data_IF_545575723629
#
_entry.id   IF_545575723629
#
_cell.length_a   1.000
_cell.length_b   1.000
_cell.length_c   1.000
_cell.angle_alpha   90.00
_cell.angle_beta   90.00
_cell.angle_gamma   90.00
#
_symmetry.space_group_name_H-M   'P 1'
#
loop_
_entity.id
_entity.type
_entity.pdbx_description
1 polymer ?
#
# COMPACT_ATOMS: atom_id res chain seq x y z
N UNK A 1 -22.93 9.14 -12.74
CA UNK A 1 -21.83 9.28 -13.36
C UNK A 1 -21.11 10.38 -12.75
N UNK A 2 -19.87 9.90 -11.77
CA UNK A 2 -18.65 10.61 -11.39
C UNK A 2 -17.76 10.69 -11.83
N UNK A 3 -16.70 11.88 -12.50
CA UNK A 3 -14.85 11.57 -12.77
C UNK A 3 -13.78 12.15 -11.83
N UNK A 4 -13.27 11.64 -11.38
CA UNK A 4 -11.74 12.01 -10.81
C UNK A 4 -10.89 12.28 -11.63
N UNK A 5 -10.89 13.64 -11.54
CA UNK A 5 -9.92 14.36 -12.24
C UNK A 5 -8.76 14.74 -11.90
N UNK A 6 -7.87 14.60 -10.68
CA UNK A 6 -7.53 14.93 -9.89
C UNK A 6 -6.88 13.73 -8.87
N UNK A 7 -5.50 13.60 -8.91
CA UNK A 7 -4.83 12.69 -7.84
C UNK A 7 -4.46 13.95 -6.98
N UNK A 8 -4.77 13.90 -5.38
CA UNK A 8 -3.61 15.35 -5.04
C UNK A 8 -1.95 14.54 -4.79
N UNK A 9 -1.05 15.00 -4.37
CA UNK A 9 0.44 14.25 -4.59
C UNK A 9 0.58 13.67 -3.07
N UNK A 10 1.41 12.57 -3.15
CA UNK A 10 1.77 11.82 -1.96
C UNK A 10 2.26 12.96 -0.62
N UNK A 11 3.17 14.51 -1.33
CA UNK A 11 4.03 14.84 -0.17
C UNK A 11 2.42 15.91 0.58
N UNK A 12 1.52 15.85 -0.22
CA UNK A 12 0.45 17.36 0.13
C UNK A 12 -0.38 15.89 1.09
N UNK A 13 0.18 15.66 2.33
CA UNK A 13 -1.10 14.73 3.50
C UNK A 13 -2.00 15.61 3.44
N UNK A 14 -2.95 14.86 3.00
CA UNK A 14 -4.38 15.60 3.56
C UNK A 14 -4.69 15.75 4.78
N UNK A 15 -5.27 16.98 5.03
CA UNK A 15 -5.40 17.10 6.78
C UNK A 15 -6.65 16.16 6.88
N UNK A 16 -7.24 16.16 8.43
CA UNK A 16 -7.91 14.86 8.83
C UNK A 16 -9.34 15.41 8.59
N UNK A 17 -9.42 16.97 8.83
CA UNK A 17 -10.57 17.19 8.19
C UNK A 17 -11.16 16.92 6.48
N UNK A 18 -10.24 16.81 5.98
CA UNK A 18 -10.51 16.22 4.47
C UNK A 18 -10.61 14.99 4.41
N UNK A 19 -10.12 14.23 5.44
CA UNK A 19 -10.48 12.81 5.35
C UNK A 19 -11.88 12.67 5.67
N UNK A 20 -12.01 13.35 6.63
CA UNK A 20 -13.63 13.11 7.25
C UNK A 20 -14.56 13.52 6.79
N UNK A 21 -14.44 14.13 5.90
CA UNK A 21 -15.57 14.60 4.77
C UNK A 21 -15.35 13.69 3.51
N UNK A 22 -14.11 13.15 2.90
CA UNK A 22 -14.19 12.46 1.95
C UNK A 22 -15.51 11.12 1.49
N UNK A 23 -15.64 11.09 0.54
CA UNK A 23 -16.14 10.23 -0.07
C UNK A 23 -15.70 8.63 0.14
N UNK A 24 -15.49 7.17 0.44
CA UNK A 24 -14.76 6.51 0.42
C UNK A 24 -14.80 5.68 -0.68
N UNK A 25 -13.63 5.75 -1.41
CA UNK A 25 -13.52 4.91 -2.23
C UNK A 25 -12.69 3.84 -1.95
N UNK A 26 -13.56 2.41 -2.15
CA UNK A 26 -13.10 1.30 -1.38
C UNK A 26 -12.06 0.09 -2.69
N UNK A 27 -11.01 0.14 -2.75
CA UNK A 27 -9.97 -0.34 -3.40
C UNK A 27 -9.16 -1.48 -2.78
N UNK A 28 -9.18 -2.74 -3.43
CA UNK A 28 -8.49 -4.15 -3.28
C UNK A 28 -7.00 -3.24 -3.62
N UNK A 29 -6.00 -4.37 -3.26
CA UNK A 29 -4.83 -4.06 -3.60
C UNK A 29 -4.73 -4.23 -4.42
N UNK A 30 -4.76 -5.33 -5.55
CA UNK A 30 -4.57 -5.18 -6.83
C UNK A 30 -5.14 -3.76 -7.46
N UNK A 31 -6.37 -3.48 -7.59
CA UNK A 31 -7.26 -2.18 -8.00
C UNK A 31 -6.30 -1.36 -7.83
N UNK A 32 -5.46 -0.96 -6.35
CA UNK A 32 -4.76 0.37 -6.11
C UNK A 32 -3.42 0.60 -6.71
N UNK A 33 -2.84 -0.81 -7.60
CA UNK A 33 -1.68 -1.28 -7.97
C UNK A 33 -2.01 -0.88 -9.36
N UNK A 34 -3.36 -1.45 -10.02
CA UNK A 34 -3.43 -1.30 -11.45
C UNK A 34 -5.08 -0.98 -11.47
N UNK A 35 -5.53 0.54 -11.32
CA UNK A 35 -6.28 1.20 -11.81
C UNK A 35 -7.39 0.28 -12.36
N UNK A 36 -8.68 -0.02 -11.75
CA UNK A 36 -10.12 -0.36 -12.32
C UNK A 36 -10.31 1.11 -13.66
N UNK A 37 -11.23 0.46 -14.83
CA UNK A 37 -12.21 1.31 -16.02
C UNK A 37 -13.03 2.18 -14.76
N UNK A 38 -13.59 1.60 -13.97
CA UNK A 38 -14.79 2.45 -13.39
C UNK A 38 -14.97 1.48 -11.66
N UNK A 39 -15.36 2.14 -10.95
CA UNK A 39 -15.50 1.57 -9.55
C UNK A 39 -17.28 1.97 -9.10
N UNK A 40 -18.07 1.04 -8.93
CA UNK A 40 -19.51 1.46 -8.20
C UNK A 40 -19.45 1.55 -6.71
N UNK A 41 -19.85 2.80 -6.83
CA UNK A 41 -20.11 3.02 -4.91
C UNK A 41 -21.20 3.63 -4.98
N UNK A 42 -22.38 3.18 -4.42
CA UNK A 42 -23.88 3.68 -3.96
C UNK A 42 -24.33 3.76 -5.43
N UNK A 43 -24.50 2.96 -5.94
CA UNK A 43 -25.47 3.42 -7.37
C UNK A 43 -24.29 3.96 -8.35
N UNK A 44 -23.77 4.92 -7.79
CA UNK A 44 -22.88 5.74 -9.60
C UNK A 44 -21.83 5.18 -9.38
N UNK A 45 -21.07 5.07 -10.72
CA UNK A 45 -20.27 4.83 -11.79
C UNK A 45 -19.29 6.26 -11.01
N UNK A 46 -17.98 5.82 -11.06
CA UNK A 46 -16.62 6.60 -10.65
C UNK A 46 -15.68 6.14 -11.79
N UNK A 47 -15.03 7.14 -12.49
CA UNK A 47 -14.39 6.83 -13.18
C UNK A 47 -13.21 7.60 -12.90
N UNK A 48 -11.78 7.11 -13.85
CA UNK A 48 -10.89 8.08 -13.40
C UNK A 48 -10.23 8.60 -14.72
N UNK A 49 -10.44 10.07 -14.55
CA UNK A 49 -10.24 11.05 -16.10
C UNK A 49 -8.74 11.72 -15.73
N UNK A 50 -7.57 10.58 -14.37
CA UNK A 50 -6.18 11.50 -13.68
C UNK A 50 -5.13 10.72 -15.15
N UNK A 51 -4.43 11.69 -15.43
CA UNK A 51 -3.74 11.32 -16.44
C UNK A 51 -2.40 10.44 -16.24
N UNK A 52 -1.93 11.22 -15.03
CA UNK A 52 -0.50 10.41 -14.74
C UNK A 52 -1.08 9.29 -13.11
N UNK A 53 -0.53 7.78 -13.23
CA UNK A 53 -1.05 7.45 -12.52
C UNK A 53 0.03 6.75 -11.87
N UNK A 54 -0.03 6.42 -10.46
CA UNK A 54 1.10 5.26 -9.55
C UNK A 54 0.28 5.12 -8.77
N UNK A 55 0.70 4.13 -8.05
CA UNK A 55 0.39 2.92 -7.12
C UNK A 55 -0.03 3.63 -5.79
N UNK A 56 -1.88 3.40 -5.59
CA UNK A 56 -2.16 4.31 -4.80
C UNK A 56 -2.11 3.95 -3.30
N UNK A 57 -1.82 4.28 -2.44
CA UNK A 57 -1.88 4.36 -0.49
C UNK A 57 -3.27 4.40 0.09
N UNK A 58 -3.39 3.86 0.97
CA UNK A 58 -4.60 4.26 1.94
C UNK A 58 -4.56 5.48 2.07
N UNK A 59 -5.65 6.43 2.02
CA UNK A 59 -5.60 7.45 2.38
C UNK A 59 -5.35 8.97 1.35
N UNK A 60 -4.98 8.12 -0.15
CA UNK A 60 -4.52 9.09 -0.77
C UNK A 60 -6.06 9.67 -1.30
N UNK A 61 -6.13 11.17 -1.76
CA UNK A 61 -7.25 11.90 -2.10
C UNK A 61 -7.37 11.99 -3.11
N UNK A 62 -8.31 11.56 -4.13
CA UNK A 62 -9.02 12.18 -5.40
C UNK A 62 -9.44 13.89 -5.59
N UNK A 63 -9.69 14.26 -6.06
CA UNK A 63 -10.57 15.21 -6.52
C UNK A 63 -11.63 15.26 -7.83
N UNK A 64 -12.97 15.05 -7.58
CA UNK A 64 -13.80 14.94 -8.84
C UNK A 64 -13.98 16.40 -9.50
N UNK A 65 -15.06 15.91 -10.28
CA UNK A 65 -15.31 17.48 -11.44
C UNK A 65 -16.17 18.41 -10.60
N UNK A 66 -16.84 18.22 -9.63
CA UNK A 66 -17.51 18.74 -8.73
C UNK A 66 -16.36 19.54 -7.87
N UNK A 67 -15.45 19.29 -7.46
CA UNK A 67 -14.42 19.56 -6.51
C UNK A 67 -14.56 19.23 -5.10
N UNK A 68 -15.14 17.56 -5.05
CA UNK A 68 -15.78 17.13 -3.76
C UNK A 68 -14.47 15.72 -3.55
N UNK A 69 -14.19 15.40 -2.39
CA UNK A 69 -12.58 14.71 -1.83
C UNK A 69 -13.40 13.76 -1.97
N UNK A 70 -12.75 12.40 -2.65
CA UNK A 70 -12.69 11.04 -2.59
C UNK A 70 -11.31 10.30 -1.84
N UNK A 71 -11.67 9.55 -1.11
CA UNK A 71 -10.15 8.78 -0.16
C UNK A 71 -10.85 7.35 -0.35
N UNK A 72 -9.09 6.94 -0.72
CA UNK A 72 -8.47 5.37 -1.12
C UNK A 72 -9.08 4.93 0.12
N UNK A 73 -9.69 3.78 0.81
CA UNK A 73 -9.62 2.93 1.65
C UNK A 73 -9.36 1.49 0.70
N UNK A 74 -9.23 0.60 2.03
CA UNK A 74 -8.76 -0.83 1.65
C UNK A 74 -10.22 -1.33 1.64
N UNK A 75 -10.44 -1.64 0.59
CA UNK A 75 -11.67 -3.27 0.46
C UNK A 75 -11.04 -4.26 1.26
N UNK A 76 -12.29 -4.85 1.13
CA UNK A 76 -11.94 -5.95 2.14
C UNK A 76 -11.98 -7.27 1.15
N UNK A 77 -10.85 -8.00 1.37
CA UNK A 77 -10.92 -9.17 0.54
C UNK A 77 -9.85 -9.78 1.51
N UNK A 78 -9.21 -11.35 0.82
CA UNK A 78 -8.45 -12.32 1.72
C UNK A 78 -7.49 -11.86 1.87
N UNK A 79 -6.77 -12.05 3.19
CA UNK A 79 -5.84 -11.76 3.76
C UNK A 79 -4.66 -12.92 4.49
N UNK A 80 -4.04 -13.11 4.17
CA UNK A 80 -3.28 -14.17 5.23
C UNK A 80 -2.46 -13.48 6.19
N UNK A 81 -2.95 -13.82 7.47
CA UNK A 81 -2.18 -13.41 8.77
C UNK A 81 -0.83 -14.81 9.32
N UNK A 82 0.08 -14.20 9.16
CA UNK A 82 1.26 -15.07 9.16
C UNK A 82 1.97 -15.28 10.53
N UNK A 83 2.16 -16.25 11.48
CA UNK A 83 3.06 -15.94 12.44
C UNK A 83 3.89 -17.49 12.38
N UNK A 84 4.56 -17.43 13.84
CA UNK A 84 5.63 -18.76 13.80
C UNK A 84 7.20 -18.15 13.97
N UNK A 85 7.91 -18.87 14.36
CA UNK A 85 9.30 -18.44 14.74
C UNK A 85 10.02 -17.21 14.12
N UNK A 86 10.40 -16.01 14.95
CA UNK A 86 10.53 -15.02 14.65
C UNK A 86 11.71 -14.76 13.30
N UNK A 87 12.86 -15.04 13.17
CA UNK A 87 13.82 -15.70 12.02
C UNK A 87 13.30 -16.08 10.74
N UNK A 88 12.23 -16.94 11.02
CA UNK A 88 11.64 -17.67 9.70
C UNK A 88 10.35 -16.43 9.17
N UNK A 89 9.96 -15.68 10.22
CA UNK A 89 8.96 -14.80 9.59
C UNK A 89 9.48 -13.17 8.83
N UNK A 90 10.79 -13.10 9.24
CA UNK A 90 11.78 -11.99 8.79
C UNK A 90 12.16 -12.45 7.06
N UNK A 91 12.78 -14.15 7.53
CA UNK A 91 13.49 -14.08 5.95
C UNK A 91 12.19 -14.49 5.19
N UNK A 92 11.22 -14.79 5.25
CA UNK A 92 10.06 -14.78 4.50
C UNK A 92 8.95 -13.57 3.90
N UNK A 93 9.24 -12.59 4.80
CA UNK A 93 8.82 -11.08 4.30
C UNK A 93 10.30 -10.95 4.04
N UNK A 94 10.56 -10.69 3.84
CA UNK A 94 11.93 -10.19 3.02
C UNK A 94 11.88 -10.82 1.66
N UNK A 95 12.04 -12.23 1.38
CA UNK A 95 11.75 -12.96 0.29
C UNK A 95 10.89 -12.59 -0.50
N UNK A 96 9.43 -12.02 0.07
CA UNK A 96 8.62 -11.27 -0.26
C UNK A 96 8.50 -10.12 -1.11
N UNK A 97 9.27 -9.24 -0.11
CA UNK A 97 9.15 -7.90 -0.42
C UNK A 97 10.20 -7.98 -1.57
N UNK A 98 10.97 -8.38 -2.05
CA UNK A 98 12.08 -8.60 -2.41
C UNK A 98 11.53 -9.21 -4.14
N UNK A 99 10.38 -9.73 -3.85
CA UNK A 99 9.48 -10.41 -5.10
C UNK A 99 8.39 -8.85 -5.98
N UNK A 100 8.39 -7.89 -5.02
CA UNK A 100 7.22 -7.36 -5.09
C UNK A 100 5.79 -7.36 -4.74
N UNK A 101 5.69 -8.32 -3.68
CA UNK A 101 4.83 -8.56 -2.60
C UNK A 101 4.75 -7.53 -1.65
N UNK A 102 3.38 -7.11 -1.34
CA UNK A 102 3.59 -5.95 -0.62
C UNK A 102 2.85 -6.59 0.85
N UNK A 103 3.61 -6.31 2.11
CA UNK A 103 3.21 -6.99 3.48
C UNK A 103 2.82 -5.98 4.50
N UNK A 104 2.17 -6.54 5.10
CA UNK A 104 1.33 -5.17 5.99
C UNK A 104 1.77 -6.07 7.86
N UNK A 105 2.04 -4.71 8.38
CA UNK A 105 1.93 -5.43 10.02
C UNK A 105 0.80 -6.20 10.34
N UNK A 106 0.88 -7.16 11.14
CA UNK A 106 -0.18 -7.72 11.84
C UNK A 106 0.15 -8.35 13.36
N UNK A 107 -0.76 -8.46 14.31
CA UNK A 107 -0.31 -9.01 15.36
C UNK A 107 0.47 -10.24 15.84
N UNK A 108 1.58 -10.41 16.15
CA UNK A 108 2.30 -11.80 16.20
C UNK A 108 2.64 -11.85 14.97
N UNK A 109 2.71 -10.94 14.36
CA UNK A 109 3.59 -11.20 13.05
C UNK A 109 3.59 -10.66 11.39
N UNK A 110 2.91 -10.66 10.55
CA UNK A 110 2.78 -10.30 9.40
C UNK A 110 1.33 -10.62 8.64
N UNK A 111 0.77 -9.71 7.48
CA UNK A 111 0.12 -9.98 6.44
C UNK A 111 0.34 -10.02 5.07
N UNK A 112 -0.05 -10.59 4.10
CA UNK A 112 -0.42 -10.37 3.04
C UNK A 112 -1.74 -11.13 2.07
N UNK A 113 -1.63 -10.22 0.77
CA UNK A 113 -2.71 -10.98 0.29
C UNK A 113 -2.96 -12.11 0.43
N UNK A 114 -4.10 -12.94 0.07
CA UNK A 114 -3.96 -14.42 -0.35
C UNK A 114 -3.61 -15.08 -1.95
N UNK A 115 -3.02 -15.76 -1.97
CA UNK A 115 -2.38 -16.11 -3.08
C UNK A 115 -2.06 -17.10 -3.36
N UNK A 116 -2.47 -18.22 -3.97
CA UNK A 116 -2.07 -20.06 -3.78
C UNK A 116 -0.62 -19.72 -3.04
N UNK A 117 0.16 -19.57 -4.47
CA UNK A 117 1.68 -19.68 -4.23
C UNK A 117 2.14 -19.09 -3.28
N UNK A 118 1.97 -18.02 -2.63
CA UNK A 118 2.40 -17.70 -1.31
C UNK A 118 2.01 -18.35 -0.09
N UNK A 119 0.82 -18.51 -0.05
CA UNK A 119 0.22 -19.85 1.16
C UNK A 119 1.11 -20.77 1.10
N UNK A 120 1.37 -21.40 -0.15
CA UNK A 120 2.19 -23.02 -0.36
C UNK A 120 3.80 -22.43 0.73
N UNK A 121 4.54 -21.53 -0.38
CA UNK A 121 5.70 -21.11 0.36
C UNK A 121 5.82 -20.98 1.41
N UNK A 122 4.61 -20.47 2.54
CA UNK A 122 5.14 -20.08 3.64
C UNK A 122 4.74 -21.04 4.23
N UNK A 123 4.13 -22.26 4.36
CA UNK A 123 3.92 -23.68 4.67
C UNK A 123 4.63 -24.30 4.48
N UNK A 124 5.28 -24.44 3.31
CA UNK A 124 6.15 -25.17 3.53
C UNK A 124 7.67 -24.74 4.27
N UNK A 125 7.63 -23.57 4.48
CA UNK A 125 9.25 -22.91 5.45
C UNK A 125 8.71 -23.20 6.83
N UNK A 126 7.40 -23.17 6.88
CA UNK A 126 7.14 -24.20 8.66
C UNK A 126 6.24 -22.64 9.20
N UNK A 127 5.87 -21.56 8.53
CA UNK A 127 4.87 -20.88 9.54
C UNK A 127 3.52 -21.23 9.29
N UNK A 128 2.88 -20.79 10.33
CA UNK A 128 1.39 -20.77 10.29
C UNK A 128 0.97 -19.65 9.55
N UNK A 129 -0.40 -19.83 8.85
CA UNK A 129 -1.35 -19.18 8.23
C UNK A 129 -2.77 -19.10 8.38
N UNK A 130 -3.46 -17.86 8.81
CA UNK A 130 -5.04 -17.65 9.03
C UNK A 130 -5.00 -17.04 7.77
N UNK A 131 -6.14 -17.48 7.14
CA UNK A 131 -7.09 -16.84 6.27
C UNK A 131 -8.41 -16.01 6.60
N UNK A 132 -8.10 -14.33 6.57
CA UNK A 132 -9.00 -13.66 6.70
C UNK A 132 -9.43 -13.20 5.94
N UNK A 133 -10.88 -12.36 6.11
CA UNK A 133 -11.38 -11.27 5.02
C UNK A 133 -11.08 -9.73 5.75
N UNK A 134 -10.42 -8.47 5.67
CA UNK A 134 -10.39 -7.37 6.53
C UNK A 134 -9.46 -6.57 4.89
N UNK A 135 -9.70 -5.37 5.39
CA UNK A 135 -8.99 -4.50 4.54
C UNK A 135 -7.68 -4.16 4.19
N UNK A 136 -6.78 -4.07 3.28
CA UNK A 136 -5.50 -4.79 3.46
C UNK A 136 -4.29 -3.36 3.18
N UNK A 137 -3.61 -2.54 4.17
CA UNK A 137 -3.47 -1.47 4.33
C UNK A 137 -1.56 -2.10 4.56
N UNK A 138 -0.13 -2.32 3.52
CA UNK A 138 1.02 -2.44 3.37
C UNK A 138 1.48 -1.44 3.82
N UNK A 139 2.29 -1.69 4.46
CA UNK A 139 3.78 -0.80 4.93
C UNK A 139 4.04 0.01 3.67
N UNK A 140 4.42 1.41 3.99
CA UNK A 140 5.10 2.10 2.61
C UNK A 140 6.50 1.50 2.60
N UNK A 141 6.63 1.48 1.25
CA UNK A 141 8.30 1.14 1.37
C UNK A 141 8.89 2.57 0.46
N UNK A 142 9.88 2.89 1.68
CA UNK A 142 10.40 4.49 1.05
C UNK A 142 11.45 3.71 0.51
N UNK A 143 12.15 3.92 -1.09
CA UNK A 143 12.83 4.03 -1.10
C UNK A 143 13.75 5.25 -1.09
N UNK A 144 14.98 5.26 -0.42
CA UNK A 144 15.40 6.28 -0.37
C UNK A 144 16.68 6.30 -1.61
N UNK A 145 16.54 7.00 -2.35
CA UNK A 145 17.59 6.75 -3.88
C UNK A 145 19.30 6.66 -3.15
N UNK A 146 19.78 6.25 -3.89
CA UNK A 146 21.16 5.52 -3.32
C UNK A 146 21.69 6.74 -3.44
N UNK A 147 21.68 7.98 -4.38
CA UNK A 147 22.29 8.50 -4.16
C UNK A 147 22.61 9.36 -3.08
N UNK A 148 21.50 9.23 -2.23
CA UNK A 148 21.75 10.14 -1.22
C UNK A 148 22.76 10.11 -0.08
N UNK A 149 23.37 8.74 -0.38
CA UNK A 149 24.55 8.24 0.60
C UNK A 149 25.25 8.68 0.52
N UNK A 150 25.76 8.75 -0.59
CA UNK A 150 26.99 9.42 -1.12
C UNK A 150 28.13 9.81 -0.21
N UNK A 151 27.06 10.98 0.41
CA UNK A 151 27.62 11.59 1.47
C UNK A 151 28.22 11.49 2.10
N UNK A 152 29.05 10.93 2.12
CA UNK A 152 29.73 10.97 3.42
C UNK A 152 30.53 11.45 3.48
N UNK A 153 30.04 10.87 3.67
CA UNK A 153 31.36 11.04 4.02
C UNK A 153 32.39 11.43 3.93
N UNK A 154 32.25 11.87 3.56
CA UNK A 154 33.68 12.06 3.49
C UNK A 154 34.39 12.65 4.42
N UNK A 155 34.51 12.86 4.57
CA UNK A 155 35.14 13.29 5.61
C UNK A 155 36.28 13.72 5.95
N UNK A 156 36.04 13.54 5.98
CA UNK A 156 37.03 13.80 6.86
C UNK A 156 37.62 13.63 6.83
N UNK A 157 37.65 14.01 7.45
CA UNK A 157 38.78 14.51 7.52
C UNK A 157 39.56 14.93 7.70
N UNK A 158 39.58 14.38 8.28
CA UNK A 158 40.35 14.76 8.53
C UNK A 158 41.12 15.72 9.16
N UNK A 159 41.53 15.94 9.36
CA UNK A 159 42.25 16.71 9.51
C UNK A 159 43.02 16.65 9.51
N UNK A 160 43.87 16.95 10.03
CA UNK A 160 44.55 17.33 10.58
C UNK A 160 45.06 18.12 10.57
N UNK A 161 46.36 17.96 11.16
CA UNK A 161 47.01 18.71 11.54
C UNK A 161 47.29 18.61 11.53
#
# INVERSE_FOLDING_TARGET
MTTLTKLLPPEAAPAQPILDRAHTLSLTLAERVEWPQEVKVDGDVITFGVAERRVLEVNDVFVDEKGEFWAVRPAVEKVLHVTGDLDLMREAAGALINRGVRVAEAEGGFAVVAQENVAKMLTMIGLEITEVEEGFDPIRIVYRSAGGCGCGCGGHHHHHD
#
